data_IF_354738269227
#
_entry.id   IF_354738269227
#
_cell.length_a   1.000
_cell.length_b   1.000
_cell.length_c   1.000
_cell.angle_alpha   90.00
_cell.angle_beta   90.00
_cell.angle_gamma   90.00
#
_symmetry.space_group_name_H-M   'P 1'
#
loop_
_entity.id
_entity.type
_entity.pdbx_description
1 polymer ?
#
# COMPACT_ATOMS: atom_id res chain seq x y z
N UNK A 1 4.11 -11.64 3.67
CA UNK A 1 3.22 -12.46 2.03
C UNK A 1 3.53 -11.55 0.81
N UNK A 2 4.18 -10.33 1.26
CA UNK A 2 5.04 -9.36 0.28
C UNK A 2 5.99 -10.07 -0.30
N UNK A 3 6.71 -10.59 0.52
CA UNK A 3 7.72 -11.17 -0.39
C UNK A 3 7.15 -12.12 -1.36
N UNK A 4 6.70 -13.11 -1.40
CA UNK A 4 6.14 -13.72 -1.97
C UNK A 4 5.09 -13.77 -3.75
N UNK A 5 4.27 -12.38 -3.31
CA UNK A 5 4.23 -11.45 -4.22
C UNK A 5 5.30 -11.19 -5.18
N UNK A 6 6.85 -10.82 -4.73
CA UNK A 6 7.97 -9.97 -5.34
C UNK A 6 8.39 -10.97 -5.94
N UNK A 7 8.43 -12.72 -5.37
CA UNK A 7 8.68 -13.79 -6.05
C UNK A 7 7.99 -14.10 -7.25
N UNK A 8 6.90 -14.24 -7.54
CA UNK A 8 5.85 -14.66 -8.22
C UNK A 8 5.93 -13.63 -9.40
N UNK A 9 6.00 -11.89 -9.28
CA UNK A 9 5.74 -10.94 -10.35
C UNK A 9 6.68 -11.00 -11.11
N UNK A 10 6.74 -10.91 -12.65
CA UNK A 10 7.24 -10.42 -13.95
C UNK A 10 7.88 -9.34 -13.46
N UNK A 11 9.22 -8.79 -14.67
CA UNK A 11 9.68 -7.36 -14.64
C UNK A 11 9.13 -6.25 -14.72
N UNK A 12 7.76 -6.44 -15.38
CA UNK A 12 6.95 -5.14 -15.91
C UNK A 12 5.40 -5.20 -15.15
N UNK A 13 5.52 -6.44 -14.10
CA UNK A 13 3.95 -6.33 -13.25
C UNK A 13 4.08 -5.76 -12.19
N UNK A 14 2.96 -5.22 -12.15
CA UNK A 14 2.19 -4.23 -11.45
C UNK A 14 1.46 -4.57 -10.24
N UNK A 15 1.88 -4.74 -8.84
CA UNK A 15 0.95 -4.62 -7.42
C UNK A 15 0.10 -3.47 -7.45
N UNK A 16 -1.49 -3.88 -7.61
CA UNK A 16 -2.27 -3.09 -7.22
C UNK A 16 -2.72 -3.54 -5.78
N UNK A 17 -2.88 -2.11 -4.64
CA UNK A 17 -3.49 -2.79 -3.36
C UNK A 17 -4.72 -1.35 -3.13
N UNK A 18 -5.45 -1.82 -2.93
CA UNK A 18 -7.22 -1.04 -2.59
C UNK A 18 -6.90 -1.03 -0.84
N UNK A 19 -6.96 -0.42 -0.43
CA UNK A 19 -6.75 -0.46 1.50
C UNK A 19 -7.48 1.29 1.92
N UNK A 20 -8.43 0.55 2.67
CA UNK A 20 -8.49 2.03 3.65
C UNK A 20 -7.57 2.05 4.74
N UNK A 21 -6.94 3.61 4.53
CA UNK A 21 -6.13 4.19 5.35
C UNK A 21 -6.63 5.42 5.81
N UNK A 22 -5.88 5.96 7.35
CA UNK A 22 -6.36 6.55 8.15
C UNK A 22 -6.17 8.06 7.55
N UNK A 23 -6.82 8.68 6.83
CA UNK A 23 -6.12 10.03 5.52
C UNK A 23 -6.15 11.22 7.07
N UNK A 24 -6.57 11.33 8.50
CA UNK A 24 -6.45 12.25 9.52
C UNK A 24 -6.91 11.51 10.69
N UNK A 25 -5.57 12.08 11.98
CA UNK A 25 -5.13 11.86 13.45
C UNK A 25 -6.68 11.41 13.71
N UNK A 26 -7.54 11.22 13.42
CA UNK A 26 -9.14 11.53 14.50
C UNK A 26 -10.15 10.63 14.44
N UNK A 27 -9.86 9.60 13.30
CA UNK A 27 -10.70 8.05 13.31
C UNK A 27 -9.94 7.47 14.73
N UNK A 28 -9.52 7.49 15.53
CA UNK A 28 -9.19 6.38 16.82
C UNK A 28 -9.78 5.46 17.18
N UNK A 29 -11.23 5.28 16.37
CA UNK A 29 -12.32 4.82 16.55
C UNK A 29 -12.03 3.29 15.56
N UNK A 30 -11.54 3.35 14.14
CA UNK A 30 -11.21 3.24 13.28
C UNK A 30 -9.66 2.03 13.39
N UNK A 31 -9.10 2.49 14.41
CA UNK A 31 -7.65 2.89 14.64
C UNK A 31 -6.70 1.26 14.92
N UNK A 32 -7.70 0.27 15.00
CA UNK A 32 -7.50 -1.66 15.59
C UNK A 32 -6.54 -2.10 14.33
N UNK A 33 -7.54 -1.70 13.07
CA UNK A 33 -6.75 -2.80 12.04
C UNK A 33 -6.52 -1.49 10.71
N UNK A 34 -6.90 -0.55 10.36
CA UNK A 34 -6.23 0.36 9.59
C UNK A 34 -5.23 0.91 9.78
N UNK A 35 -3.91 0.72 8.43
CA UNK A 35 -2.50 1.43 8.24
C UNK A 35 -2.96 2.75 8.11
N UNK A 36 -1.70 3.54 8.10
CA UNK A 36 -1.59 4.67 7.45
C UNK A 36 -1.12 4.93 5.86
N UNK A 37 -1.20 5.16 5.42
CA UNK A 37 -0.88 5.79 4.25
C UNK A 37 0.17 5.35 3.55
N UNK A 38 1.34 5.94 5.03
CA UNK A 38 2.97 6.00 4.91
C UNK A 38 3.45 4.60 5.39
N UNK A 39 2.70 3.50 6.08
CA UNK A 39 2.97 2.36 6.76
C UNK A 39 2.39 1.37 5.24
N UNK A 40 1.45 1.86 4.98
CA UNK A 40 1.41 0.63 3.32
C UNK A 40 2.77 0.83 2.64
N UNK A 41 2.86 2.07 2.58
CA UNK A 41 3.61 2.44 1.12
C UNK A 41 5.37 1.79 2.11
N UNK A 42 5.88 2.36 3.07
CA UNK A 42 6.62 1.43 3.62
C UNK A 42 7.01 -0.10 3.90
N UNK A 43 6.05 -0.53 4.00
CA UNK A 43 5.82 -2.07 4.07
C UNK A 43 6.44 -3.07 3.01
N UNK A 44 5.46 -2.12 1.32
CA UNK A 44 5.76 -2.45 0.25
C UNK A 44 7.33 -1.93 -0.26
N UNK A 45 8.09 -0.93 0.15
CA UNK A 45 9.54 -0.82 -0.16
C UNK A 45 10.12 -1.28 0.59
N UNK A 46 10.05 -2.02 2.06
CA UNK A 46 10.79 -2.85 2.35
C UNK A 46 11.03 -4.06 1.89
N UNK A 47 9.84 -4.73 1.05
CA UNK A 47 9.11 -5.70 0.18
C UNK A 47 9.96 -5.67 -1.27
N UNK A 48 10.37 -4.51 -1.56
CA UNK A 48 11.43 -4.83 -2.50
C UNK A 48 10.81 -4.33 -3.82
N UNK A 49 9.71 -3.05 -3.54
CA UNK A 49 8.71 -2.34 -4.54
C UNK A 49 9.10 -0.95 -4.16
N UNK A 50 8.33 0.23 -4.98
CA UNK A 50 7.93 1.23 -4.95
C UNK A 50 7.01 1.83 -5.65
N UNK A 51 6.42 2.26 -4.76
CA UNK A 51 5.23 2.90 -5.27
C UNK A 51 5.05 4.54 -6.27
N UNK A 52 4.53 3.90 -7.66
CA UNK A 52 4.50 4.50 -9.08
C UNK A 52 3.58 5.55 -8.81
N UNK A 53 2.20 5.15 -8.25
CA UNK A 53 1.36 5.99 -8.21
C UNK A 53 0.10 5.54 -7.31
N UNK A 54 -0.76 6.71 -6.64
CA UNK A 54 -1.48 6.79 -5.59
C UNK A 54 -2.86 7.90 -5.69
N UNK A 55 -4.09 6.88 -5.73
CA UNK A 55 -5.29 7.25 -5.57
C UNK A 55 -6.11 7.23 -4.25
N UNK A 56 -7.09 8.78 -3.74
CA UNK A 56 -7.54 8.44 -2.49
C UNK A 56 -8.67 8.89 -2.80
N UNK A 57 -9.89 8.24 -2.30
CA UNK A 57 -10.82 8.68 -2.04
C UNK A 57 -11.84 8.43 -0.71
N UNK A 58 -12.29 9.66 0.06
CA UNK A 58 -13.15 9.48 1.70
C UNK A 58 -12.51 7.93 2.34
N UNK A 59 -10.88 7.89 2.23
CA UNK A 59 -10.26 6.88 3.28
C UNK A 59 -10.00 5.93 2.69
N UNK A 60 -10.21 5.69 1.34
CA UNK A 60 -10.33 4.35 0.76
C UNK A 60 -8.88 4.77 -0.16
N UNK A 61 -7.95 4.27 -0.51
CA UNK A 61 -6.50 4.20 -1.34
C UNK A 61 -6.33 3.09 -2.43
N UNK A 62 -6.01 3.64 -3.33
CA UNK A 62 -5.18 2.59 -4.68
C UNK A 62 -4.08 3.02 -4.54
N UNK A 63 -3.37 2.47 -4.26
CA UNK A 63 -1.51 2.17 -4.19
C UNK A 63 -1.07 1.39 -5.61
N UNK A 64 -0.28 1.98 -6.59
CA UNK A 64 0.11 1.13 -7.68
C UNK A 64 2.04 1.37 -7.28
N UNK A 65 2.09 -0.04 -6.97
CA UNK A 65 3.88 -0.58 -6.81
C UNK A 65 4.60 -1.19 -8.18
N UNK A 66 5.22 -0.94 -8.46
CA UNK A 66 6.45 -1.85 -8.86
C UNK A 66 7.50 -2.69 -8.62
N UNK A 67 8.11 -3.68 -9.01
CA UNK A 67 9.36 -4.10 -8.61
C UNK A 67 10.54 -3.18 -8.65
N UNK A 68 11.50 -3.05 -7.74
CA UNK A 68 12.63 -2.07 -7.43
C UNK A 68 13.58 -3.53 -8.59
#
# INVERSE_FOLDING_TARGET
MIQSIHQSLTAKGVVIVMEEVLDHEVDLKKCRLALRRAEVIGLFEKGGFTCVQEQGNGGQYIFKFQKK
#
